data_IF_270106170954
#
_entry.id   IF_270106170954
#
_cell.length_a   1.000
_cell.length_b   1.000
_cell.length_c   1.000
_cell.angle_alpha   90.00
_cell.angle_beta   90.00
_cell.angle_gamma   90.00
#
_symmetry.space_group_name_H-M   'P 1'
#
loop_
_entity.id
_entity.type
_entity.pdbx_description
1 polymer ?
#
# COMPACT_ATOMS: atom_id res chain seq x y z
N UNK A 1 -4.18 -23.81 -3.50
CA UNK A 1 -3.74 -22.27 -4.66
C UNK A 1 -2.96 -22.37 -5.77
N UNK A 2 -3.45 -21.65 -6.95
CA UNK A 2 -2.39 -21.87 -8.06
C UNK A 2 -1.37 -21.07 -7.74
N UNK A 3 0.21 -21.27 -8.14
CA UNK A 3 1.14 -20.02 -8.00
C UNK A 3 0.80 -18.95 -9.00
N UNK A 4 1.23 -17.86 -8.06
CA UNK A 4 0.85 -16.60 -9.29
C UNK A 4 2.74 -16.42 -9.14
N UNK A 5 3.14 -16.97 -10.83
CA UNK A 5 4.49 -16.03 -10.82
C UNK A 5 4.84 -14.90 -11.39
N UNK A 6 6.28 -14.75 -11.37
CA UNK A 6 6.78 -13.32 -12.02
C UNK A 6 6.26 -13.42 -13.24
N UNK A 7 6.57 -14.38 -13.65
CA UNK A 7 6.44 -15.03 -15.36
C UNK A 7 4.47 -14.57 -15.39
N UNK A 8 3.97 -15.04 -14.82
CA UNK A 8 2.19 -14.66 -15.28
C UNK A 8 2.08 -13.30 -14.70
N UNK A 9 2.75 -12.51 -13.69
CA UNK A 9 2.58 -11.22 -13.62
C UNK A 9 2.63 -10.31 -14.71
N UNK A 10 3.74 -10.84 -15.45
CA UNK A 10 4.46 -10.05 -16.82
C UNK A 10 3.14 -10.44 -18.16
N UNK A 11 2.87 -11.50 -18.10
CA UNK A 11 1.47 -11.70 -19.09
C UNK A 11 0.23 -11.40 -18.70
N UNK A 12 0.05 -10.88 -17.70
CA UNK A 12 -1.20 -10.27 -17.54
C UNK A 12 -0.85 -8.48 -17.42
N UNK A 13 0.11 -8.06 -17.24
CA UNK A 13 0.24 -7.02 -16.98
C UNK A 13 1.78 -6.42 -18.06
N UNK A 14 1.28 -6.64 -19.16
CA UNK A 14 2.56 -6.42 -20.16
C UNK A 14 3.01 -4.97 -20.25
N UNK A 15 2.11 -3.59 -20.33
CA UNK A 15 2.30 -2.40 -20.50
C UNK A 15 1.19 -1.59 -19.91
N UNK A 16 1.24 -0.26 -19.70
CA UNK A 16 0.95 0.60 -18.67
C UNK A 16 -0.82 0.74 -19.54
N UNK A 17 -0.82 0.88 -20.55
CA UNK A 17 -2.92 0.62 -20.99
C UNK A 17 -3.28 -0.33 -20.52
N UNK A 18 -2.87 -1.21 -20.20
CA UNK A 18 -3.67 -2.97 -19.48
C UNK A 18 -3.54 -2.40 -18.56
N UNK A 19 -2.46 -1.78 -17.35
CA UNK A 19 -2.70 -1.71 -15.85
C UNK A 19 -3.38 -0.46 -15.27
N UNK A 20 -3.40 0.47 -16.99
CA UNK A 20 -4.91 1.59 -16.53
C UNK A 20 -6.08 0.99 -16.80
N UNK A 21 -6.01 -0.14 -17.78
CA UNK A 21 -7.71 -0.62 -18.18
C UNK A 21 -8.11 -1.09 -17.18
N UNK A 22 -6.92 -2.05 -16.51
CA UNK A 22 -7.57 -3.00 -14.90
C UNK A 22 -7.96 -1.84 -13.99
N UNK A 23 -7.03 -0.82 -13.69
CA UNK A 23 -7.31 0.07 -12.84
C UNK A 23 -8.73 0.71 -13.05
N UNK A 24 -8.72 1.21 -13.85
CA UNK A 24 -10.28 1.56 -14.62
C UNK A 24 -11.59 0.82 -14.39
N UNK A 25 -11.42 -0.72 -14.68
CA UNK A 25 -12.18 -2.12 -14.32
C UNK A 25 -12.59 -2.34 -13.03
N UNK A 26 -11.45 -2.10 -12.29
CA UNK A 26 -11.87 -2.12 -10.42
C UNK A 26 -12.43 -1.13 -9.72
N UNK A 27 -12.49 0.47 -10.57
CA UNK A 27 -12.94 1.66 -9.64
C UNK A 27 -14.20 1.55 -10.55
N UNK A 28 -14.58 1.31 -11.63
CA UNK A 28 -16.08 1.93 -12.51
C UNK A 28 -16.33 0.65 -13.88
N UNK A 29 -16.92 -0.51 -13.22
CA UNK A 29 -16.76 -1.71 -13.56
C UNK A 29 -18.08 -1.33 -14.67
N UNK A 30 -18.97 -0.87 -14.79
CA UNK A 30 -20.19 -0.56 -15.41
C UNK A 30 -20.23 0.71 -16.10
N UNK A 31 -20.47 1.84 -15.81
CA UNK A 31 -20.36 3.26 -16.64
C UNK A 31 -20.10 4.25 -15.23
N UNK A 32 -19.39 5.11 -16.08
CA UNK A 32 -19.18 6.52 -14.96
C UNK A 32 -19.85 7.61 -15.06
N UNK A 33 -20.28 8.13 -13.63
CA UNK A 33 -20.61 9.34 -13.09
C UNK A 33 -20.21 10.90 -13.81
N UNK A 34 -20.93 11.48 -15.00
CA UNK A 34 -20.15 11.93 -15.39
C UNK A 34 -20.88 13.41 -14.61
N UNK A 35 -19.55 14.35 -14.22
CA UNK A 35 -20.10 15.27 -13.38
C UNK A 35 -20.71 16.65 -14.17
N UNK A 36 -20.36 16.21 -15.33
CA UNK A 36 -20.68 17.24 -16.48
C UNK A 36 -22.35 17.13 -17.20
N UNK A 37 -22.60 15.92 -17.64
CA UNK A 37 -23.87 15.45 -18.26
C UNK A 37 -24.94 15.27 -17.22
N UNK A 38 -24.57 14.89 -15.62
CA UNK A 38 -25.10 14.15 -14.56
C UNK A 38 -25.97 13.35 -14.71
N UNK A 39 -25.20 12.26 -15.50
CA UNK A 39 -25.54 11.33 -15.47
C UNK A 39 -24.68 9.93 -15.93
N UNK A 40 -24.64 8.81 -15.88
CA UNK A 40 -24.13 7.71 -16.23
C UNK A 40 -23.78 7.47 -17.51
N UNK A 41 -22.42 7.66 -17.97
CA UNK A 41 -22.26 7.76 -19.43
C UNK A 41 -21.19 6.39 -19.73
N UNK A 42 -20.69 6.25 -20.82
CA UNK A 42 -19.94 5.36 -20.76
C UNK A 42 -18.33 6.52 -21.20
N UNK A 43 -17.37 6.00 -20.97
CA UNK A 43 -16.15 6.80 -21.58
C UNK A 43 -15.48 5.82 -22.23
N UNK A 44 -14.75 6.76 -23.00
CA UNK A 44 -13.40 6.04 -24.41
C UNK A 44 -12.60 6.22 -23.72
N UNK A 45 -10.84 5.73 -23.74
CA UNK A 45 -9.42 5.64 -23.71
C UNK A 45 -9.08 7.22 -24.60
N UNK A 46 -8.61 7.73 -23.94
CA UNK A 46 -7.74 9.33 -24.87
C UNK A 46 -6.49 8.40 -24.93
N UNK A 47 -6.03 8.07 -25.99
CA UNK A 47 -4.75 7.46 -26.05
C UNK A 47 -3.41 7.98 -25.44
N UNK A 48 -3.41 9.19 -25.86
CA UNK A 48 -2.45 10.06 -25.88
C UNK A 48 -2.33 10.61 -24.11
N UNK A 49 -2.85 10.45 -23.40
CA UNK A 49 -3.18 10.59 -21.83
C UNK A 49 -3.69 9.48 -20.72
N UNK A 50 -3.05 9.36 -19.33
CA UNK A 50 -3.46 8.94 -18.72
C UNK A 50 -4.99 8.72 -18.25
N UNK A 51 -6.13 9.43 -19.39
CA UNK A 51 -7.55 9.25 -18.66
C UNK A 51 -8.89 8.81 -19.81
N UNK A 52 -9.94 8.90 -19.47
CA UNK A 52 -10.97 8.25 -20.27
C UNK A 52 -12.01 9.73 -20.78
N UNK A 53 -12.78 9.47 -21.35
CA UNK A 53 -13.31 10.70 -22.04
C UNK A 53 -14.85 10.45 -22.10
N UNK A 54 -15.17 11.20 -21.65
CA UNK A 54 -17.02 11.01 -21.50
C UNK A 54 -17.42 11.27 -23.27
N UNK A 55 -18.37 10.18 -23.45
CA UNK A 55 -19.61 10.07 -24.75
C UNK A 55 -19.74 11.09 -24.95
N UNK A 56 -20.66 11.80 -24.43
CA UNK A 56 -21.34 12.78 -24.65
C UNK A 56 -20.92 14.41 -24.65
N UNK A 57 -19.91 14.60 -23.68
CA UNK A 57 -18.89 15.91 -23.68
C UNK A 57 -17.91 15.96 -23.55
N UNK A 58 -17.11 15.18 -23.28
CA UNK A 58 -15.55 14.86 -23.47
C UNK A 58 -14.83 15.06 -22.15
N UNK A 59 -15.73 15.15 -21.54
CA UNK A 59 -15.52 15.79 -20.40
C UNK A 59 -14.15 14.38 -19.43
N UNK A 60 -12.97 14.76 -19.06
CA UNK A 60 -11.81 13.57 -19.48
C UNK A 60 -12.61 12.91 -17.67
N UNK A 61 -11.75 11.92 -17.23
CA UNK A 61 -11.82 11.60 -15.71
C UNK A 61 -10.06 10.64 -16.16
N UNK A 62 -9.78 10.62 -14.64
CA UNK A 62 -8.10 9.66 -14.33
C UNK A 62 -8.54 8.70 -13.69
N UNK A 63 -8.35 7.41 -14.06
CA UNK A 63 -8.58 6.44 -13.04
C UNK A 63 -7.51 6.56 -12.07
N UNK A 64 -6.30 7.12 -11.75
CA UNK A 64 -5.51 7.34 -10.95
C UNK A 64 -5.63 8.35 -9.76
N UNK A 65 -6.55 9.54 -10.04
CA UNK A 65 -6.67 10.66 -9.35
C UNK A 65 -7.10 9.84 -8.02
N UNK A 66 -7.19 10.39 -7.45
CA UNK A 66 -7.11 10.00 -6.01
C UNK A 66 -6.47 8.88 -5.36
N UNK A 67 -5.91 8.37 -6.02
CA UNK A 67 -5.38 6.81 -5.83
C UNK A 67 -3.75 6.86 -5.49
N UNK A 68 -2.80 6.17 -5.06
CA UNK A 68 -1.69 6.18 -4.58
C UNK A 68 -0.84 6.08 -5.87
N UNK A 69 -1.19 5.79 -7.20
CA UNK A 69 -0.59 6.44 -8.55
C UNK A 69 -1.02 8.08 -8.61
N UNK A 70 -1.88 8.81 -8.03
CA UNK A 70 -2.21 10.27 -8.24
C UNK A 70 -0.76 10.91 -8.30
N UNK A 71 -0.42 12.10 -9.50
CA UNK A 71 0.22 12.61 -10.07
C UNK A 71 1.69 12.21 -9.59
N UNK A 72 1.29 10.42 -9.88
CA UNK A 72 3.07 10.37 -10.78
C UNK A 72 3.15 9.97 -12.03
N UNK A 73 4.47 10.47 -12.66
CA UNK A 73 5.42 10.60 -13.46
C UNK A 73 5.53 8.72 -13.61
N UNK A 74 5.64 7.89 -13.08
CA UNK A 74 5.92 6.66 -13.23
C UNK A 74 5.82 6.05 -13.79
N UNK A 75 5.83 4.56 -14.91
CA UNK A 75 4.87 3.98 -15.19
C UNK A 75 4.05 3.00 -14.35
N UNK A 76 2.96 2.87 -14.88
CA UNK A 76 2.07 1.71 -14.02
C UNK A 76 2.52 0.38 -13.92
N UNK A 77 2.57 0.16 -15.06
CA UNK A 77 3.92 -1.04 -15.02
C UNK A 77 4.80 -1.58 -13.47
N UNK A 78 5.25 -0.71 -13.37
CA UNK A 78 6.08 0.06 -12.71
C UNK A 78 5.98 -0.24 -10.99
N UNK A 79 4.89 0.27 -10.86
CA UNK A 79 3.68 0.49 -9.84
C UNK A 79 2.96 -1.03 -9.28
N UNK A 80 3.03 -1.32 -10.64
CA UNK A 80 2.06 -3.04 -10.33
C UNK A 80 2.96 -4.39 -10.00
N UNK A 81 4.22 -4.22 -10.43
CA UNK A 81 5.31 -4.72 -10.05
C UNK A 81 5.67 -4.45 -8.80
N UNK A 82 5.48 -3.25 -8.02
CA UNK A 82 6.05 -3.32 -6.53
C UNK A 82 5.36 -3.78 -5.82
N UNK A 83 3.69 -3.49 -6.03
CA UNK A 83 2.73 -4.25 -5.48
C UNK A 83 2.68 -5.94 -5.69
N UNK A 84 3.22 -6.14 -6.65
CA UNK A 84 3.36 -7.81 -6.97
C UNK A 84 4.53 -7.94 -5.70
N UNK A 85 5.66 -7.43 -6.14
CA UNK A 85 6.27 -8.14 -4.89
C UNK A 85 6.16 -8.01 -3.23
N UNK A 86 5.35 -6.69 -3.31
CA UNK A 86 5.46 -7.06 -1.68
C UNK A 86 3.77 -8.07 -1.23
N UNK A 87 2.81 -7.85 -2.40
CA UNK A 87 2.10 -9.43 -2.00
C UNK A 87 2.46 -10.71 -1.86
N UNK A 88 4.17 -10.74 -2.39
CA UNK A 88 4.88 -12.11 -2.70
C UNK A 88 5.75 -12.12 -1.52
N UNK A 89 6.43 -11.32 -0.98
CA UNK A 89 7.02 -11.70 -0.05
C UNK A 89 7.02 -10.86 1.38
N UNK A 90 7.14 -12.27 2.18
CA UNK A 90 6.36 -12.70 3.35
C UNK A 90 6.94 -11.45 4.63
N UNK A 91 8.29 -10.93 4.19
CA UNK A 91 8.95 -9.80 4.70
C UNK A 91 8.76 -8.23 4.66
N UNK A 92 7.83 -8.02 2.87
CA UNK A 92 7.88 -7.10 2.68
C UNK A 92 9.35 -6.55 1.77
N UNK A 93 9.77 -5.79 0.65
CA UNK A 93 10.61 -5.44 -0.18
C UNK A 93 11.16 -4.01 0.78
N UNK A 94 12.92 -4.06 0.21
CA UNK A 94 13.06 -2.52 0.43
C UNK A 94 13.10 -1.89 -0.66
N UNK A 95 12.83 -0.51 -0.43
CA UNK A 95 12.96 0.84 -1.43
C UNK A 95 14.33 0.60 -2.20
N UNK A 96 15.42 0.12 -1.74
CA UNK A 96 16.48 0.08 -2.22
C UNK A 96 16.61 -1.39 -2.78
N UNK A 97 16.05 -2.42 -2.73
CA UNK A 97 15.48 -3.57 -3.88
C UNK A 97 14.95 -2.84 -4.71
N UNK A 98 14.18 -2.15 -4.89
CA UNK A 98 12.46 -2.07 -5.39
C UNK A 98 14.13 -0.71 -7.04
N UNK A 99 14.89 0.38 -6.05
CA UNK A 99 15.22 0.65 -6.54
C UNK A 99 16.23 -0.21 -8.12
N UNK A 100 16.75 -0.90 -7.13
CA UNK A 100 17.62 -2.23 -8.15
C UNK A 100 17.14 -2.81 -9.20
N UNK A 101 15.47 -3.43 -8.78
CA UNK A 101 14.95 -3.99 -9.95
C UNK A 101 14.23 -3.38 -10.77
N UNK A 102 13.88 -2.02 -10.64
CA UNK A 102 12.96 -1.05 -11.62
C UNK A 102 14.00 -0.08 -11.99
N UNK A 103 15.01 0.70 -11.21
CA UNK A 103 15.81 1.88 -11.75
C UNK A 103 15.74 2.80 -11.51
N UNK A 104 14.24 3.14 -11.35
CA UNK A 104 13.65 4.10 -10.44
C UNK A 104 15.26 4.59 -9.21
N UNK A 105 14.72 5.94 -9.19
CA UNK A 105 15.20 6.64 -7.98
C UNK A 105 14.64 5.91 -6.12
N UNK A 106 15.86 6.03 -5.80
CA UNK A 106 15.50 5.50 -4.50
C UNK A 106 14.25 6.45 -3.69
N UNK A 107 14.34 8.12 -3.71
CA UNK A 107 12.69 8.58 -3.43
C UNK A 107 11.76 8.26 -4.16
N UNK A 108 11.81 7.98 -5.05
CA UNK A 108 10.70 7.27 -5.71
C UNK A 108 10.02 5.96 -5.88
N UNK A 109 11.13 5.06 -5.26
CA UNK A 109 11.13 3.37 -5.03
C UNK A 109 10.44 3.37 -3.32
N UNK A 110 10.72 4.58 -2.45
CA UNK A 110 10.42 4.68 -0.72
C UNK A 110 9.31 5.32 -0.97
N UNK A 111 8.78 6.60 -1.64
CA UNK A 111 7.46 7.13 -2.18
C UNK A 111 6.32 5.78 -2.39
N UNK A 112 7.21 4.97 -3.41
CA UNK A 112 5.85 3.79 -3.86
C UNK A 112 5.53 2.79 -2.33
N UNK A 113 6.88 2.46 -2.03
CA UNK A 113 6.41 1.52 -0.60
C UNK A 113 6.19 2.00 0.42
N UNK A 114 6.02 3.35 0.73
CA UNK A 114 5.39 4.26 1.76
C UNK A 114 4.00 3.96 1.69
N UNK A 115 3.56 4.25 0.22
CA UNK A 115 2.06 4.76 -0.02
C UNK A 115 1.29 3.44 -0.11
N UNK A 116 1.96 2.16 -0.46
CA UNK A 116 1.54 0.93 -0.67
C UNK A 116 1.27 0.34 0.33
N UNK A 117 2.02 0.75 1.42
CA UNK A 117 2.12 0.03 2.75
C UNK A 117 1.05 0.84 3.93
N UNK A 118 0.82 2.13 3.60
CA UNK A 118 -0.19 3.00 3.84
C UNK A 118 -1.89 2.36 3.92
N UNK A 119 -1.96 1.93 2.67
CA UNK A 119 -3.16 1.27 2.23
C UNK A 119 -3.23 -0.12 2.65
N UNK A 120 -2.09 -0.59 3.16
CA UNK A 120 -2.51 -2.09 2.93
C UNK A 120 -2.68 -2.48 5.12
N UNK A 121 -2.57 -1.20 5.59
CA UNK A 121 -3.13 -1.60 6.87
C UNK A 121 -4.32 -2.12 7.68
N UNK A 122 -4.29 -2.65 7.69
CA UNK A 122 -5.73 -3.97 8.33
C UNK A 122 -6.26 -3.12 9.68
N UNK A 123 -8.07 -2.97 9.58
CA UNK A 123 -8.15 -2.25 10.87
C UNK A 123 -8.37 -3.57 12.01
N UNK A 124 -7.31 -3.47 12.28
CA UNK A 124 -7.17 -4.46 13.45
C UNK A 124 -8.09 -4.27 14.61
N UNK A 125 -9.00 -4.34 14.67
CA UNK A 125 -10.06 -4.40 15.79
C UNK A 125 -9.46 -5.09 17.18
N UNK A 126 -9.77 -4.68 18.18
CA UNK A 126 -9.71 -5.19 19.64
C UNK A 126 -9.25 -6.53 19.44
N UNK A 127 -8.40 -7.11 19.68
CA UNK A 127 -8.18 -8.94 19.77
C UNK A 127 -8.84 -9.67 21.20
N UNK A 128 -9.90 -9.69 20.70
CA UNK A 128 -10.36 -10.97 21.51
C UNK A 128 -9.94 -12.43 21.89
N UNK A 129 -9.87 -13.05 23.10
CA UNK A 129 -9.30 -14.07 23.68
C UNK A 129 -7.99 -14.08 23.85
N UNK A 130 -7.57 -15.22 23.62
CA UNK A 130 -5.94 -15.64 23.99
C UNK A 130 -5.13 -14.80 23.26
N UNK A 131 -4.07 -14.32 23.26
CA UNK A 131 -3.07 -13.20 22.86
C UNK A 131 -1.93 -13.09 23.82
N UNK A 132 -0.75 -13.20 22.78
CA UNK A 132 0.33 -13.12 23.12
C UNK A 132 1.13 -11.62 22.69
N UNK A 133 1.69 -11.01 23.86
CA UNK A 133 1.68 -9.71 23.76
C UNK A 133 3.46 -9.82 24.25
N UNK A 134 4.12 -9.11 23.42
CA UNK A 134 5.40 -8.95 23.57
C UNK A 134 5.69 -7.08 23.43
N UNK A 135 7.22 -6.81 24.50
CA UNK A 135 7.88 -5.53 24.02
C UNK A 135 9.26 -5.08 23.15
N UNK A 136 8.71 -4.07 21.98
CA UNK A 136 10.42 -4.05 21.44
C UNK A 136 10.34 -2.38 21.41
N UNK A 137 11.73 -2.40 21.68
CA UNK A 137 12.10 -0.73 21.28
C UNK A 137 13.17 -0.39 20.22
N UNK A 138 12.60 0.42 19.82
CA UNK A 138 13.10 1.13 18.42
C UNK A 138 13.72 2.33 18.11
N UNK A 139 14.62 2.26 17.64
CA UNK A 139 15.45 3.61 17.67
C UNK A 139 16.75 3.91 18.48
N UNK A 140 16.95 5.04 18.89
CA UNK A 140 17.96 5.77 19.62
C UNK A 140 19.52 5.91 18.52
N UNK A 141 20.06 7.09 18.69
CA UNK A 141 21.20 7.41 17.67
C UNK A 141 22.72 6.76 18.47
N UNK A 142 22.46 6.77 19.25
CA UNK A 142 23.88 6.50 20.08
C UNK A 142 23.73 5.76 21.41
N UNK A 143 25.00 5.36 21.88
CA UNK A 143 25.32 4.26 23.20
C UNK A 143 24.53 4.90 24.30
N UNK A 144 23.94 3.82 25.59
CA UNK A 144 23.75 4.04 26.75
C UNK A 144 23.00 3.12 26.72
N UNK A 145 21.92 3.27 27.90
CA UNK A 145 21.37 2.32 28.40
C UNK A 145 20.81 1.03 27.45
N UNK A 146 21.20 -0.27 27.87
CA UNK A 146 20.10 -1.65 26.60
C UNK A 146 19.23 -1.84 27.41
N UNK A 147 18.18 -2.23 26.77
CA UNK A 147 16.65 -2.72 27.17
C UNK A 147 15.76 -1.70 27.69
N UNK A 148 14.85 -2.07 28.66
CA UNK A 148 13.44 -0.77 29.05
C UNK A 148 14.49 -0.01 29.55
N UNK A 149 13.98 0.74 29.29
CA UNK A 149 13.96 2.33 29.84
C UNK A 149 15.04 3.06 29.25
N UNK A 150 15.55 2.40 28.13
CA UNK A 150 16.69 3.32 27.41
C UNK A 150 16.03 4.68 27.00
N UNK A 151 16.77 5.88 27.12
CA UNK A 151 16.19 7.40 26.61
C UNK A 151 15.99 6.85 24.90
N UNK A 152 15.48 7.66 24.33
CA UNK A 152 15.58 8.01 23.05
C UNK A 152 14.68 6.93 22.73
N UNK A 153 14.27 5.87 22.86
CA UNK A 153 14.08 4.59 22.28
C UNK A 153 11.99 4.78 21.98
N UNK A 154 11.51 4.46 21.08
CA UNK A 154 10.31 4.33 20.84
C UNK A 154 9.69 2.83 21.37
N UNK A 155 8.93 2.61 22.33
CA UNK A 155 8.94 1.91 22.86
C UNK A 155 7.59 1.23 22.10
N UNK A 156 7.44 -0.10 21.26
CA UNK A 156 6.27 -0.75 21.07
C UNK A 156 5.65 -1.94 20.97
N UNK A 157 4.47 -2.01 21.18
CA UNK A 157 4.00 -3.58 22.02
C UNK A 157 3.83 -4.31 20.54
N UNK A 158 3.84 -5.06 20.50
CA UNK A 158 3.53 -6.17 19.54
C UNK A 158 2.49 -7.18 20.39
N UNK A 159 1.50 -7.54 19.83
CA UNK A 159 0.26 -8.45 20.07
C UNK A 159 -0.62 -9.16 18.58
N UNK A 160 0.11 -10.57 19.14
CA UNK A 160 -0.02 -11.95 18.54
C UNK A 160 -0.85 -12.38 18.81
N UNK A 161 -2.25 -12.92 17.88
CA UNK A 161 -2.91 -13.80 17.96
C UNK A 161 -2.54 -15.01 17.39
N UNK A 162 -2.29 -16.22 18.08
CA UNK A 162 -2.34 -17.91 17.63
C UNK A 162 -2.54 -18.11 16.45
N UNK A 163 -2.52 -17.85 15.18
CA UNK A 163 -2.96 -18.12 13.48
C UNK A 163 -4.15 -17.25 13.24
N UNK A 164 -4.13 -15.72 13.77
CA UNK A 164 -4.44 -15.01 13.50
C UNK A 164 -3.87 -13.85 13.56
N UNK A 165 -4.64 -12.72 13.73
CA UNK A 165 -3.74 -11.37 13.48
C UNK A 165 -2.85 -10.49 13.96
N UNK A 166 -1.92 -9.80 13.80
CA UNK A 166 -0.88 -9.04 14.27
C UNK A 166 -0.69 -7.63 14.23
N UNK A 167 -0.75 -6.82 15.91
CA UNK A 167 -0.51 -5.65 15.20
C UNK A 167 0.73 -5.26 16.45
N UNK A 168 1.31 -4.11 15.61
CA UNK A 168 2.27 -3.70 16.68
C UNK A 168 1.70 -2.09 16.93
N UNK A 169 2.24 -1.64 18.11
CA UNK A 169 1.22 -0.15 18.58
C UNK A 169 2.53 0.66 19.32
N UNK A 170 2.84 1.37 18.75
CA UNK A 170 3.25 2.39 19.22
C UNK A 170 2.82 2.88 20.84
N UNK A 171 3.82 2.66 21.78
CA UNK A 171 3.32 2.98 23.14
C UNK A 171 3.50 4.26 23.77
N UNK A 172 3.57 5.37 24.43
CA UNK A 172 4.38 6.22 25.17
C UNK A 172 4.98 5.44 26.57
N UNK A 173 4.58 4.66 26.93
CA UNK A 173 5.11 3.47 27.67
C UNK A 173 4.66 2.40 28.12
N UNK A 174 5.41 1.22 28.38
CA UNK A 174 4.72 -0.10 29.08
C UNK A 174 4.95 -0.62 30.32
N UNK A 175 3.78 1.08 30.62
CA UNK A 175 3.07 0.74 32.21
C UNK A 175 1.73 -0.81 31.72
N UNK A 176 1.59 -1.22 32.85
CA UNK A 176 0.13 -1.84 32.87
C UNK A 176 -0.92 -1.14 32.70
N UNK A 177 -1.27 0.41 32.96
CA UNK A 177 -2.29 1.10 32.50
C UNK A 177 -1.88 1.82 31.05
N UNK A 178 -1.26 1.61 30.59
CA UNK A 178 -1.03 1.93 28.97
C UNK A 178 -1.38 0.49 28.17
N UNK A 179 -1.35 -0.61 28.52
CA UNK A 179 -0.91 -1.76 27.97
C UNK A 179 -2.81 -2.20 27.83
N UNK A 180 -3.35 -2.43 28.90
CA UNK A 180 -4.33 -3.00 29.49
C UNK A 180 -5.36 -2.74 28.61
N UNK A 181 -5.54 -0.99 28.00
CA UNK A 181 -6.68 -0.71 27.08
C UNK A 181 -6.48 -0.95 25.70
N UNK A 182 -5.17 -1.44 25.11
CA UNK A 182 -4.94 -1.92 23.86
C UNK A 182 -5.02 -3.76 23.72
N UNK A 183 -4.78 -3.96 24.60
CA UNK A 183 -5.26 -5.31 24.64
C UNK A 183 -7.02 -5.75 24.41
#
# INVERSE_FOLDING_TARGET
MKKFTLKNFQEKFPNDNVCLEWLRKKLYPRKIYCINCKKSTLHHRIKSKRVYGCDYCGHQISPTAGTIFHKSSTPLTIWFYVIFQMAQTRGGISAKQIQRETGVTYKTAWRMCYLIRERLDEDISPFGGDVEVDDSYFGGKRKGKRGRGAEGKTPVLGIVKRKGAIKAVVVPNLKTKTIDPII
#
